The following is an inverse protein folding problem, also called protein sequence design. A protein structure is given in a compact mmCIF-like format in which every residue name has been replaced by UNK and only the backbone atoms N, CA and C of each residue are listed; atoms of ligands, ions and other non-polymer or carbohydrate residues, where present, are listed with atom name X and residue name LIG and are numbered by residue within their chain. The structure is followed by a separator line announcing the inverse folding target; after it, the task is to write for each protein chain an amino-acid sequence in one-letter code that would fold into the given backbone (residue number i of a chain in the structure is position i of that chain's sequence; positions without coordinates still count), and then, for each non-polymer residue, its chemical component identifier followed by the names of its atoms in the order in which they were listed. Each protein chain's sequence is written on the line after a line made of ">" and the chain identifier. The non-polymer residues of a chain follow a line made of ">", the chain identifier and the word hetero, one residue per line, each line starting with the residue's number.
data_IF_021104804100
#
_entry.id   IF_021104804100
#
_cell.length_a   1.000
_cell.length_b   1.000
_cell.length_c   1.000
_cell.angle_alpha   90.00
_cell.angle_beta   90.00
_cell.angle_gamma   90.00
#
_symmetry.space_group_name_H-M   'P 1'
#
loop_
_entity.id
_entity.type
_entity.pdbx_description
1 polymer ?
#
# COMPACT_ATOMS: atom_id res chain seq x y z
N UNK A 1 -1.69 18.18 -18.11
CA UNK A 1 -1.27 17.53 -17.00
C UNK A 1 -1.28 18.58 -15.74
N UNK A 2 -2.51 18.07 -14.75
CA UNK A 2 -2.43 18.92 -13.62
C UNK A 2 -1.17 17.99 -12.59
N UNK A 3 -0.18 18.78 -12.33
CA UNK A 3 0.28 18.52 -11.13
C UNK A 3 -0.30 18.12 -9.80
N UNK A 4 -0.95 16.79 -9.79
CA UNK A 4 -1.32 16.42 -8.40
C UNK A 4 -0.62 17.20 -7.38
N UNK A 5 -1.12 18.14 -6.53
CA UNK A 5 -0.62 18.69 -5.79
C UNK A 5 -0.11 18.35 -4.52
N UNK A 6 1.19 18.17 -4.31
CA UNK A 6 2.07 17.24 -3.34
C UNK A 6 1.65 17.88 -2.09
N UNK A 7 0.31 17.85 -1.37
CA UNK A 7 0.09 18.64 0.08
C UNK A 7 1.37 18.18 0.75
N UNK A 8 2.25 18.82 0.86
CA UNK A 8 3.15 18.83 1.49
C UNK A 8 2.62 18.27 2.98
N UNK A 9 3.06 17.51 3.58
CA UNK A 9 2.65 17.27 4.59
C UNK A 9 2.88 18.24 5.74
N UNK A 10 2.21 18.83 7.13
CA UNK A 10 2.60 19.34 8.15
C UNK A 10 4.00 18.55 8.89
N UNK A 11 5.21 19.39 8.80
CA UNK A 11 6.50 19.00 9.75
C UNK A 11 6.25 18.65 11.32
N UNK A 12 5.56 18.76 11.89
CA UNK A 12 5.17 18.73 13.16
C UNK A 12 4.29 17.34 13.15
N UNK A 13 3.12 16.91 11.99
CA UNK A 13 2.67 15.73 12.19
C UNK A 13 3.47 14.57 11.56
N UNK A 14 4.53 15.23 10.67
CA UNK A 14 5.52 14.31 10.57
C UNK A 14 6.19 13.65 11.68
N UNK A 15 6.85 14.64 12.26
CA UNK A 15 8.18 14.45 13.31
C UNK A 15 7.10 13.50 14.32
N UNK A 16 6.05 13.83 14.84
CA UNK A 16 5.61 12.92 15.65
C UNK A 16 4.81 11.55 15.44
N UNK A 17 4.39 10.78 14.22
CA UNK A 17 3.49 10.33 13.31
C UNK A 17 4.73 8.85 12.28
N UNK A 18 5.49 9.51 12.38
CA UNK A 18 6.92 9.05 10.76
C UNK A 18 7.11 7.73 11.86
N UNK A 19 7.40 7.54 12.54
CA UNK A 19 7.82 6.24 13.58
C UNK A 19 6.67 5.18 13.42
N UNK A 20 5.52 5.40 13.39
CA UNK A 20 4.45 4.57 13.55
C UNK A 20 3.63 4.19 12.14
N UNK A 21 3.94 5.10 11.13
CA UNK A 21 4.00 5.53 9.73
C UNK A 21 4.57 4.31 8.84
N UNK A 22 5.53 4.09 9.38
CA UNK A 22 6.61 2.39 8.94
C UNK A 22 5.76 1.07 8.96
N UNK A 23 4.76 0.99 10.03
CA UNK A 23 3.46 0.04 10.32
C UNK A 23 3.03 -0.21 9.26
N UNK A 24 2.76 0.38 8.49
CA UNK A 24 1.68 0.62 7.30
C UNK A 24 2.17 -0.19 6.38
N UNK A 25 3.11 -0.24 6.23
CA UNK A 25 3.90 -1.45 5.21
C UNK A 25 4.29 -2.84 5.73
N UNK A 26 3.78 -3.02 6.72
CA UNK A 26 4.18 -4.30 6.96
C UNK A 26 3.09 -5.31 7.51
N UNK A 27 2.37 -5.76 6.10
CA UNK A 27 0.99 -6.53 6.02
C UNK A 27 -0.25 -5.90 7.30
N UNK A 28 -0.66 -6.98 8.10
CA UNK A 28 -1.87 -6.17 8.63
C UNK A 28 -1.18 -5.19 9.72
N UNK A 29 -0.27 -4.70 10.03
CA UNK A 29 -0.07 -3.66 10.63
C UNK A 29 -0.55 -1.86 10.39
N UNK A 30 -0.72 -2.10 9.00
CA UNK A 30 -1.25 -0.82 8.81
C UNK A 30 -2.86 -0.66 9.95
N UNK A 31 -3.23 -1.34 10.17
CA UNK A 31 -4.43 -1.14 11.38
C UNK A 31 -3.77 -0.25 12.37
N UNK A 32 -2.40 -0.11 13.02
CA UNK A 32 -1.90 0.27 14.08
C UNK A 32 -2.22 1.96 14.10
N UNK A 33 -1.55 2.41 12.69
CA UNK A 33 -1.66 3.74 12.23
C UNK A 33 -2.56 4.37 11.95
N UNK A 34 -3.66 3.51 11.60
CA UNK A 34 -4.84 3.73 10.98
C UNK A 34 -6.14 4.22 12.39
N UNK A 35 -5.58 3.18 12.98
CA UNK A 35 -6.42 3.21 14.50
C UNK A 35 -6.14 3.93 15.40
N UNK A 36 -4.74 4.46 15.83
CA UNK A 36 -4.24 4.98 16.72
C UNK A 36 -3.93 6.21 16.78
N UNK A 37 -3.54 6.42 15.24
CA UNK A 37 -3.23 7.80 14.64
C UNK A 37 -4.00 8.18 13.89
N UNK A 38 -5.83 8.75 14.46
CA UNK A 38 -6.85 9.47 13.62
C UNK A 38 -6.57 10.64 13.15
N UNK A 39 -6.10 11.80 13.62
CA UNK A 39 -6.06 12.67 14.14
C UNK A 39 -4.53 13.26 12.63
N UNK A 40 -3.69 12.17 12.62
CA UNK A 40 -2.71 12.68 11.68
C UNK A 40 -3.08 12.31 10.26
N UNK A 41 -3.03 13.18 9.57
CA UNK A 41 -2.95 13.16 7.59
C UNK A 41 -1.97 12.08 7.24
N UNK A 42 -0.81 12.71 7.74
CA UNK A 42 0.60 11.74 7.44
C UNK A 42 0.66 10.05 7.66
N UNK A 43 0.27 9.72 9.30
CA UNK A 43 -0.37 8.15 9.45
C UNK A 43 -1.22 7.63 8.65
N UNK A 44 -2.36 8.74 8.31
CA UNK A 44 -3.69 7.66 7.99
C UNK A 44 -3.42 7.67 6.44
N UNK A 45 -2.47 8.65 5.88
CA UNK A 45 -2.14 8.24 4.30
C UNK A 45 -1.31 7.03 4.23
N UNK A 46 -0.37 6.83 4.78
CA UNK A 46 0.06 6.01 4.59
C UNK A 46 -0.24 4.56 5.35
N UNK A 47 -1.25 4.71 6.25
CA UNK A 47 -1.89 3.75 6.58
C UNK A 47 -2.95 2.55 5.70
N UNK A 48 -3.79 3.95 4.96
CA UNK A 48 -4.37 3.63 3.93
C UNK A 48 -3.47 3.19 2.26
N UNK A 49 -2.28 3.73 2.47
CA UNK A 49 -1.59 2.98 1.33
C UNK A 49 -0.88 1.18 1.49
N UNK A 50 -0.84 1.27 2.62
CA UNK A 50 -0.36 0.14 3.23
C UNK A 50 -1.05 -0.98 3.22
N UNK A 51 -3.08 -0.36 3.63
CA UNK A 51 -4.10 -1.48 3.38
C UNK A 51 -4.45 -1.85 2.32
N UNK A 52 -4.32 -1.04 1.04
CA UNK A 52 -5.22 -0.91 0.00
C UNK A 52 -3.57 -2.11 -0.73
N UNK A 53 -2.58 -1.72 -0.71
CA UNK A 53 -1.40 -3.15 -1.08
C UNK A 53 -1.88 -4.08 -0.12
N UNK A 54 -2.01 -4.68 0.52
CA UNK A 54 -2.96 -5.85 1.47
C UNK A 54 -3.76 -6.31 0.92
N UNK A 55 -4.91 -5.22 0.69
CA UNK A 55 -6.26 -5.91 -0.44
C UNK A 55 -5.99 -6.06 -2.02
N UNK A 56 -5.40 -5.30 -2.65
CA UNK A 56 -4.55 -5.72 -3.60
C UNK A 56 -3.98 -7.23 -3.49
N UNK A 57 -2.82 -7.62 -2.63
CA UNK A 57 -2.41 -9.41 -3.10
C UNK A 57 -3.09 -10.27 -2.26
N UNK A 58 -4.40 -10.07 -1.60
CA UNK A 58 -5.40 -10.65 -1.11
C UNK A 58 -6.21 -11.18 -2.59
N UNK A 59 -6.70 -10.13 -2.80
CA UNK A 59 -7.38 -10.17 -4.14
C UNK A 59 -6.88 -10.74 -5.41
N UNK A 60 -5.49 -10.93 -5.92
CA UNK A 60 -4.93 -11.18 -6.62
C UNK A 60 -4.66 -12.85 -5.98
N UNK A 61 -3.88 -13.08 -4.82
CA UNK A 61 -4.02 -14.35 -4.21
C UNK A 61 -5.72 -15.25 -4.55
N UNK A 62 -6.71 -14.49 -4.73
CA UNK A 62 -8.08 -15.32 -4.65
C UNK A 62 -8.28 -15.71 -6.09
N UNK A 63 -7.88 -14.66 -6.90
CA UNK A 63 -7.75 -14.94 -8.59
C UNK A 63 -6.92 -15.85 -8.99
N UNK A 64 -5.89 -15.75 -8.20
CA UNK A 64 -4.63 -17.22 -8.27
C UNK A 64 -5.21 -18.56 -8.75
N UNK A 65 -6.01 -18.89 -7.53
CA UNK A 65 -6.99 -19.75 -6.42
C UNK A 65 -7.71 -20.27 -7.86
N UNK A 66 -8.38 -19.62 -7.91
CA UNK A 66 -9.79 -19.51 -9.51
C UNK A 66 -9.30 -20.04 -10.63
N UNK A 67 -7.54 -19.21 -10.95
CA UNK A 67 -7.24 -19.65 -12.51
C UNK A 67 -6.56 -20.46 -12.05
N UNK A 68 -6.00 -21.60 -11.34
CA UNK A 68 -5.44 -22.77 -11.14
C UNK A 68 -6.40 -24.17 -11.20
N UNK A 69 -7.45 -24.06 -11.30
CA UNK A 69 -8.06 -25.03 -11.49
C UNK A 69 -8.35 -25.39 -13.09
N UNK A 70 -8.20 -24.57 -14.20
CA UNK A 70 -7.85 -24.35 -15.36
C UNK A 70 -6.82 -25.60 -15.70
N UNK A 71 -7.16 -26.88 -16.33
CA UNK A 71 -6.04 -27.79 -16.51
C UNK A 71 -4.60 -27.25 -17.51
N UNK A 72 -3.82 -27.43 -17.57
CA UNK A 72 -2.36 -27.09 -18.38
C UNK A 72 -2.00 -25.80 -18.24
N UNK A 73 -3.02 -24.76 -18.60
CA UNK A 73 -2.81 -23.49 -18.12
C UNK A 73 -2.79 -22.79 -17.22
N UNK A 74 -3.96 -22.93 -16.12
CA UNK A 74 -3.96 -22.70 -15.04
C UNK A 74 -2.57 -22.65 -14.28
N UNK A 75 -2.22 -23.44 -14.03
CA UNK A 75 -0.69 -23.71 -12.79
C UNK A 75 0.19 -22.28 -13.36
N UNK A 76 0.27 -22.59 -14.71
CA UNK A 76 1.75 -21.61 -15.36
C UNK A 76 1.20 -20.12 -15.30
N UNK A 77 -0.38 -19.71 -15.35
CA UNK A 77 -0.77 -18.24 -15.08
C UNK A 77 -0.54 -18.07 -14.23
N UNK A 78 -0.85 -19.13 -13.03
CA UNK A 78 -0.80 -18.71 -11.73
C UNK A 78 0.43 -18.85 -11.13
N UNK A 79 1.57 -19.52 -11.02
CA UNK A 79 2.83 -19.03 -11.26
C UNK A 79 3.22 -17.89 -11.71
N UNK A 80 2.93 -17.19 -13.08
CA UNK A 80 3.81 -16.33 -13.57
C UNK A 80 3.35 -15.08 -12.50
N UNK A 81 1.73 -14.92 -12.36
CA UNK A 81 0.89 -14.02 -11.45
C UNK A 81 1.42 -13.69 -10.38
N UNK A 82 1.85 -14.94 -9.24
CA UNK A 82 2.00 -15.36 -7.88
C UNK A 82 3.29 -14.09 -7.88
N UNK A 83 4.19 -14.88 -8.79
CA UNK A 83 6.05 -14.27 -9.03
C UNK A 83 5.75 -12.50 -8.85
N UNK A 84 5.64 -12.06 -10.43
CA UNK A 84 4.88 -10.83 -10.91
C UNK A 84 4.27 -10.09 -9.31
N UNK A 85 3.25 -10.49 -8.56
CA UNK A 85 2.41 -10.20 -7.43
C UNK A 85 3.82 -9.84 -6.52
N UNK A 86 4.73 -10.92 -6.43
CA UNK A 86 5.13 -10.52 -5.29
C UNK A 86 6.65 -9.59 -5.38
N UNK A 87 6.92 -9.06 -6.93
CA UNK A 87 7.73 -8.55 -7.32
C UNK A 87 7.58 -6.86 -7.01
N UNK A 88 6.08 -6.40 -7.55
CA UNK A 88 5.14 -5.52 -7.41
C UNK A 88 5.08 -5.13 -5.99
N UNK A 89 4.56 -6.02 -5.14
CA UNK A 89 4.33 -5.93 -3.73
C UNK A 89 5.51 -5.30 -3.12
N UNK A 90 6.98 -6.03 -3.85
CA UNK A 90 8.11 -5.88 -2.28
C UNK A 90 8.38 -4.26 -2.99
N UNK A 91 8.67 -3.96 -4.56
CA UNK A 91 8.17 -2.78 -4.97
C UNK A 91 7.51 -1.79 -4.58
N UNK A 92 6.47 -1.63 -3.94
CA UNK A 92 5.81 -0.76 -3.08
C UNK A 92 6.05 -0.73 -1.69
N UNK A 93 6.31 -1.75 -1.24
CA UNK A 93 6.65 -1.25 0.29
C UNK A 93 8.11 -0.91 0.57
N UNK A 94 8.74 -1.17 -0.19
CA UNK A 94 10.00 -0.15 -0.62
C UNK A 94 9.91 1.11 -0.88
N UNK A 95 8.84 2.09 -1.83
CA UNK A 95 8.39 2.83 -2.41
C UNK A 95 7.98 3.90 -0.82
N UNK A 96 7.00 2.55 -0.41
CA UNK A 96 6.25 2.95 0.97
C UNK A 96 6.94 3.66 2.10
N UNK A 97 8.43 3.08 2.34
CA UNK A 97 8.65 2.77 3.87
C UNK A 97 10.14 4.16 3.21
N UNK A 98 10.78 4.34 1.73
CA UNK A 98 10.86 5.66 1.38
C UNK A 98 10.23 6.80 1.46
N UNK A 99 8.90 7.11 0.95
CA UNK A 99 8.32 8.16 1.28
C UNK A 99 8.04 8.47 3.12
N UNK A 100 7.71 7.52 3.47
CA UNK A 100 7.66 7.76 5.12
C UNK A 100 9.19 7.97 5.89
N UNK A 101 10.71 7.64 5.27
CA UNK A 101 11.57 8.05 5.42
C UNK A 101 11.92 9.56 4.95
N UNK A 102 11.60 10.42 3.97
CA UNK A 102 10.97 11.57 4.06
C UNK A 102 10.26 11.97 4.04
N UNK A 103 8.95 11.91 4.79
CA UNK A 103 8.28 12.24 5.08
C UNK A 103 7.32 13.13 4.32
N UNK A 104 6.71 12.03 3.21
CA UNK A 104 6.20 12.70 1.69
C UNK A 104 4.79 11.20 2.04
N UNK A 105 3.92 12.16 1.47
CA UNK A 105 2.73 11.77 0.94
C UNK A 105 2.69 11.37 -0.29
N UNK A 106 3.27 10.34 -0.71
CA UNK A 106 3.60 10.16 -2.71
C UNK A 106 2.54 9.10 -2.51
N UNK A 107 1.90 8.45 -3.31
CA UNK A 107 1.04 7.13 -3.51
C UNK A 107 2.04 6.24 -4.22
N UNK A 108 1.39 5.45 -3.89
CA UNK A 108 2.12 3.73 -4.51
C UNK A 108 1.97 3.74 -6.17
N UNK A 109 2.63 3.09 -6.81
CA UNK A 109 2.10 3.51 -8.50
C UNK A 109 0.81 2.20 -8.57
N UNK A 110 0.60 2.55 -9.86
CA UNK A 110 -1.00 1.83 -9.98
C UNK A 110 -1.84 1.68 -8.81
N UNK A 111 -1.49 1.40 -7.96
CA UNK A 111 -2.53 0.85 -6.62
C UNK A 111 -3.25 2.36 -5.80
N UNK A 112 -2.02 3.28 -5.27
CA UNK A 112 -2.19 4.69 -4.81
C UNK A 112 -3.56 5.24 -4.61
N UNK A 113 -4.01 5.46 -5.99
CA UNK A 113 -5.48 5.95 -6.34
C UNK A 113 -6.35 5.29 -5.71
N UNK A 114 -6.42 4.28 -5.07
CA UNK A 114 -7.78 3.82 -4.51
C UNK A 114 -7.42 4.17 -3.26
N UNK A 115 -6.45 4.21 -2.39
CA UNK A 115 -6.04 4.56 -1.47
C UNK A 115 -7.02 5.46 -0.88
N UNK A 116 -6.79 6.86 -1.99
CA UNK A 116 -7.33 8.08 -1.41
C UNK A 116 -8.38 8.16 -1.72
N UNK A 117 -9.14 7.21 -2.13
CA UNK A 117 -10.79 6.95 -2.42
C UNK A 117 -11.74 6.76 -1.59
N UNK A 118 -10.63 6.39 -0.20
CA UNK A 118 -11.05 5.44 1.40
C UNK A 118 -11.41 6.29 2.01
N UNK A 119 -12.57 7.41 2.18
CA UNK A 119 -13.10 8.17 3.03
C UNK A 119 -13.18 7.72 4.67
N UNK A 120 -12.80 7.74 5.89
CA UNK A 120 -12.81 7.33 6.95
C UNK A 120 -11.48 7.96 7.52
#
# INVERSE_FOLDING_TARGET
>A
MEQETIKTPDAKDVEENQGLSYLSYISIFFLIPLLAKKDSPFAQFHAKQGMTLVIMVIAVFIGIMIVGFVPFIGPIISFLTWFATIIFAIVCVIMGLVNVSKGVMKPLPLIGQFAEKIKF
#
